data_IF_414961441198
#
_entry.id   IF_414961441198
#
_cell.length_a   1.000
_cell.length_b   1.000
_cell.length_c   1.000
_cell.angle_alpha   90.00
_cell.angle_beta   90.00
_cell.angle_gamma   90.00
#
_symmetry.space_group_name_H-M   'P 1'
#
loop_
_entity.id
_entity.type
_entity.pdbx_description
1 polymer ?
#
# COMPACT_ATOMS: atom_id res chain seq x y z
N UNK A 1 14.27 11.68 12.63
CA UNK A 1 13.88 10.23 12.88
C UNK A 1 13.54 9.87 11.69
N UNK A 2 12.46 9.53 11.71
CA UNK A 2 11.74 9.05 10.46
C UNK A 2 13.30 9.14 8.86
N UNK A 3 13.54 9.89 8.50
CA UNK A 3 14.28 10.04 7.55
C UNK A 3 15.18 8.99 7.50
N UNK A 4 16.18 8.90 8.72
CA UNK A 4 16.76 7.58 9.00
C UNK A 4 16.38 6.02 8.30
N UNK A 5 15.23 5.66 8.96
CA UNK A 5 14.49 4.76 8.69
C UNK A 5 13.81 4.72 7.26
N UNK A 6 14.08 5.31 6.77
CA UNK A 6 13.36 5.46 4.79
C UNK A 6 14.43 5.26 4.03
N UNK A 7 15.73 5.82 4.66
CA UNK A 7 17.26 5.58 3.68
C UNK A 7 18.00 4.44 4.12
N UNK A 8 17.34 3.78 5.12
CA UNK A 8 18.42 2.90 5.65
C UNK A 8 18.63 1.51 5.22
N UNK A 9 19.79 1.39 4.61
CA UNK A 9 20.32 -0.36 3.85
C UNK A 9 19.47 -1.33 4.35
N UNK A 10 19.16 -2.38 4.61
CA UNK A 10 18.31 -3.01 5.17
C UNK A 10 17.15 -3.16 6.05
N UNK A 11 16.59 -4.70 6.79
CA UNK A 11 15.29 -4.44 7.10
C UNK A 11 15.18 -3.49 8.53
N UNK A 12 14.26 -2.68 8.76
CA UNK A 12 13.81 -2.20 10.51
C UNK A 12 13.72 -3.29 10.93
N UNK A 13 14.38 -2.37 12.46
CA UNK A 13 14.14 -3.42 13.93
C UNK A 13 12.68 -3.00 14.40
N UNK A 14 12.43 -4.10 15.55
CA UNK A 14 11.06 -3.73 15.84
C UNK A 14 10.91 -2.17 16.21
N UNK A 15 11.71 -1.33 17.00
CA UNK A 15 11.63 -0.60 17.65
C UNK A 15 11.52 0.68 15.91
N UNK A 16 12.44 0.30 15.26
CA UNK A 16 12.37 1.38 13.68
C UNK A 16 11.04 1.01 13.52
N UNK A 17 10.45 -0.16 13.04
CA UNK A 17 9.05 -0.10 12.86
C UNK A 17 8.20 0.67 13.98
N UNK A 18 8.25 0.60 15.32
CA UNK A 18 7.16 1.33 15.99
C UNK A 18 7.06 2.84 15.21
N UNK A 19 8.14 3.76 15.45
CA UNK A 19 8.50 4.53 14.69
C UNK A 19 8.13 4.73 13.57
N UNK A 20 8.07 4.18 12.96
CA UNK A 20 7.92 4.25 11.10
C UNK A 20 6.29 4.01 10.69
N UNK A 21 5.16 3.25 11.68
CA UNK A 21 4.13 3.09 11.86
C UNK A 21 3.71 4.53 11.97
N UNK A 22 4.21 5.62 12.91
CA UNK A 22 3.53 6.57 13.51
C UNK A 22 2.99 7.87 11.90
N UNK A 23 3.90 7.28 11.14
CA UNK A 23 3.77 8.39 9.91
C UNK A 23 2.07 8.52 9.50
N UNK A 24 1.29 7.72 9.56
CA UNK A 24 -0.07 7.26 9.63
C UNK A 24 -0.80 8.53 10.22
N UNK A 25 -0.52 8.47 12.07
CA UNK A 25 -1.02 9.33 13.16
C UNK A 25 -0.22 10.63 12.42
N UNK A 26 0.59 10.88 12.63
CA UNK A 26 1.31 12.18 12.02
C UNK A 26 0.77 12.79 10.70
N UNK A 27 0.73 11.76 9.72
CA UNK A 27 -0.14 12.70 8.87
C UNK A 27 -1.41 13.10 8.78
N UNK A 28 -2.19 12.43 9.48
CA UNK A 28 -3.45 12.49 9.86
C UNK A 28 -3.98 13.96 10.64
N UNK A 29 -3.19 14.15 11.86
CA UNK A 29 -2.50 15.09 12.44
C UNK A 29 -2.21 16.73 11.62
N UNK A 30 -1.24 16.65 10.75
CA UNK A 30 -1.04 17.72 10.07
C UNK A 30 -2.06 18.07 9.22
N UNK A 31 -2.86 17.19 8.42
CA UNK A 31 -4.05 17.31 7.95
C UNK A 31 -5.52 17.83 8.91
N UNK A 32 -5.61 17.48 9.84
CA UNK A 32 -6.57 17.68 10.90
C UNK A 32 -7.36 18.88 11.07
N UNK A 33 -8.39 19.38 11.83
CA UNK A 33 -8.71 20.31 11.89
C UNK A 33 -10.03 21.51 10.38
N UNK A 34 -9.23 20.57 9.17
CA UNK A 34 -10.15 21.54 8.06
C UNK A 34 -11.27 21.28 8.26
N UNK A 35 -12.24 21.58 7.77
CA UNK A 35 -13.81 21.83 7.12
C UNK A 35 -14.18 21.25 5.62
N UNK A 36 -12.86 21.73 5.04
CA UNK A 36 -12.63 21.07 3.63
C UNK A 36 -13.06 19.56 3.22
N UNK A 37 -14.03 19.60 2.27
CA UNK A 37 -14.31 17.68 2.20
C UNK A 37 -13.03 17.23 1.75
N UNK A 38 -12.34 17.80 1.07
CA UNK A 38 -11.14 16.93 0.21
C UNK A 38 -9.91 16.86 1.45
N UNK A 39 -9.62 17.72 2.17
CA UNK A 39 -8.61 17.82 3.57
C UNK A 39 -9.21 16.69 4.47
N UNK A 40 -10.49 16.45 4.48
CA UNK A 40 -10.93 15.58 5.60
C UNK A 40 -10.88 14.07 5.06
N UNK A 41 -10.84 14.10 3.73
CA UNK A 41 -10.72 12.62 2.81
C UNK A 41 -9.12 12.55 2.52
N UNK A 42 -8.27 13.45 3.08
CA UNK A 42 -6.79 13.27 2.86
C UNK A 42 -6.57 13.11 4.63
N UNK A 43 -6.94 13.56 4.98
CA UNK A 43 -6.89 12.73 6.88
C UNK A 43 -7.22 11.46 6.84
N UNK A 44 -8.49 11.03 6.64
CA UNK A 44 -9.07 9.58 6.65
C UNK A 44 -8.29 8.85 5.59
N UNK A 45 -7.90 9.12 4.52
CA UNK A 45 -6.75 7.95 3.83
C UNK A 45 -5.67 8.10 4.47
N UNK A 46 -4.93 9.41 5.17
CA UNK A 46 -3.70 9.29 5.96
C UNK A 46 -3.62 8.03 7.03
N UNK A 47 -4.76 8.52 7.99
CA UNK A 47 -5.16 7.72 8.88
C UNK A 47 -5.22 5.91 8.66
N UNK A 48 -5.88 5.90 7.53
CA UNK A 48 -6.01 4.26 7.21
C UNK A 48 -5.12 3.78 6.44
N UNK A 49 -4.93 4.41 5.64
CA UNK A 49 -3.99 3.19 3.96
C UNK A 49 -3.35 1.99 4.61
N UNK A 50 -2.58 1.81 6.22
CA UNK A 50 -1.86 0.67 6.17
C UNK A 50 -2.86 -0.31 7.07
N UNK A 51 -4.05 0.46 7.58
CA UNK A 51 -4.99 -0.32 7.35
C UNK A 51 -5.39 -1.98 6.93
N UNK A 52 -5.81 -3.14 7.23
CA UNK A 52 -5.39 -4.07 6.50
C UNK A 52 -7.62 -4.57 6.54
N UNK A 53 -7.55 -5.52 5.63
CA UNK A 53 -8.95 -6.06 5.75
C UNK A 53 -9.13 -7.11 6.77
N UNK A 54 -8.29 -7.61 7.27
CA UNK A 54 -8.36 -8.66 8.33
C UNK A 54 -8.25 -8.35 9.55
N UNK A 55 -8.23 -6.69 9.68
CA UNK A 55 -7.72 -6.35 10.85
C UNK A 55 -6.35 -6.36 11.60
N UNK A 56 -5.60 -6.91 10.83
CA UNK A 56 -3.76 -7.20 11.21
C UNK A 56 -3.25 -5.70 11.02
N UNK A 57 -3.81 -4.76 10.59
CA UNK A 57 -3.07 -3.63 10.18
C UNK A 57 -3.08 -2.14 11.27
N UNK A 58 -2.77 -1.52 10.92
CA UNK A 58 -2.58 0.19 12.16
C UNK A 58 -2.80 1.24 11.13
N UNK A 59 -3.09 2.39 11.90
CA UNK A 59 -2.61 2.06 13.72
C UNK A 59 -3.90 1.59 14.46
N UNK A 60 -5.24 1.93 13.92
CA UNK A 60 -6.38 1.61 15.04
C UNK A 60 -6.52 0.18 14.92
N UNK A 61 -6.11 -1.04 13.56
CA UNK A 61 -6.50 -2.24 13.71
C UNK A 61 -8.10 -2.39 13.07
N UNK A 62 -8.23 -1.35 12.31
CA UNK A 62 -9.12 -1.14 11.37
C UNK A 62 -9.43 -2.40 11.30
N UNK A 63 -11.29 -3.39 10.44
CA UNK A 63 -11.39 -4.66 9.92
C UNK A 63 -12.62 -4.31 9.15
N UNK A 64 -12.25 -5.04 7.72
CA UNK A 64 -13.66 -4.97 6.72
C UNK A 64 -14.18 -3.42 6.63
N UNK A 65 -15.33 -3.00 6.24
CA UNK A 65 -16.50 -2.33 6.32
C UNK A 65 -15.94 -0.96 7.67
N UNK A 66 -15.29 -1.16 8.58
CA UNK A 66 -14.70 -0.26 9.62
C UNK A 66 -13.46 0.39 9.10
N UNK A 67 -13.02 0.12 7.63
CA UNK A 67 -11.91 0.48 6.97
C UNK A 67 -12.93 1.66 6.07
N UNK A 68 -12.24 2.82 6.12
CA UNK A 68 -13.54 4.30 5.31
C UNK A 68 -12.89 3.73 3.69
N UNK A 69 -13.71 3.97 2.64
CA UNK A 69 -13.68 3.46 1.38
C UNK A 69 -12.42 3.35 0.96
N UNK A 70 -12.13 4.84 0.75
CA UNK A 70 -10.70 6.04 0.35
C UNK A 70 -10.05 5.40 1.10
N UNK A 71 -9.42 4.87 2.32
CA UNK A 71 -8.31 4.02 2.43
C UNK A 71 -8.26 3.06 1.90
N UNK A 72 -9.43 1.97 1.74
CA UNK A 72 -8.85 0.97 1.28
C UNK A 72 -8.90 0.83 -0.39
N UNK A 73 -9.11 1.50 -0.84
CA UNK A 73 -8.66 2.25 -2.18
C UNK A 73 -7.04 2.66 -2.20
N UNK A 74 -7.20 3.57 -1.35
CA UNK A 74 -5.46 4.00 -0.71
C UNK A 74 -4.55 2.98 -0.87
N UNK A 75 -4.65 1.57 -0.09
CA UNK A 75 -4.12 0.50 0.18
C UNK A 75 -3.49 -0.18 -1.04
N UNK A 76 -4.35 -0.49 -1.96
CA UNK A 76 -4.36 -1.02 -3.10
C UNK A 76 -3.73 -0.62 -4.09
N UNK A 77 -3.77 0.82 -4.42
CA UNK A 77 -2.67 1.57 -4.90
C UNK A 77 -1.44 1.74 -4.57
N UNK A 78 -1.45 2.44 -3.11
CA UNK A 78 0.11 2.14 -2.37
C UNK A 78 0.99 1.03 -2.62
N UNK A 79 0.31 -0.12 -2.65
CA UNK A 79 1.07 -1.70 -2.87
C UNK A 79 1.12 -1.88 -4.24
N UNK A 80 0.33 -2.12 -5.08
CA UNK A 80 0.73 -1.76 -6.37
C UNK A 80 1.52 -1.01 -6.75
N UNK A 81 2.05 0.87 -6.70
CA UNK A 81 2.57 1.56 -7.34
C UNK A 81 4.09 0.86 -6.36
N UNK A 82 4.06 0.66 -5.31
CA UNK A 82 5.06 0.09 -4.45
C UNK A 82 6.15 -1.42 -5.03
N UNK A 83 5.39 -1.71 -5.62
CA UNK A 83 5.84 -3.19 -6.37
C UNK A 83 6.19 -2.82 -7.35
N UNK A 84 6.06 -1.80 -8.00
CA UNK A 84 6.36 -1.33 -9.75
C UNK A 84 7.89 -0.59 -9.44
N UNK A 85 7.96 0.55 -8.12
CA UNK A 85 8.93 1.27 -8.33
C UNK A 85 9.96 0.41 -8.09
N UNK A 86 11.40 1.40 -8.41
CA UNK A 86 12.56 0.57 -7.92
C UNK A 86 12.87 1.70 -6.57
N UNK A 87 13.20 0.57 -6.03
CA UNK A 87 13.86 0.72 -4.54
C UNK A 87 15.26 0.82 -4.47
N UNK A 88 15.70 1.45 -3.44
CA UNK A 88 17.18 1.55 -2.91
C UNK A 88 17.82 -0.02 -3.23
N UNK A 89 16.94 -1.20 -2.80
CA UNK A 89 17.45 -2.40 -2.34
C UNK A 89 16.51 -3.41 -3.05
N UNK A 90 15.12 -2.72 -3.95
CA UNK A 90 14.29 -3.69 -4.37
C UNK A 90 14.32 -3.32 -5.80
N UNK A 91 14.43 -4.46 -7.21
CA UNK A 91 14.00 -4.25 -8.41
C UNK A 91 12.66 -3.97 -8.50
N UNK A 92 11.99 -3.38 -9.39
CA UNK A 92 10.33 -3.50 -9.56
C UNK A 92 10.15 -4.88 -10.01
N UNK A 93 9.21 -4.65 -9.18
CA UNK A 93 8.39 -6.19 -10.11
C UNK A 93 7.67 -6.14 -11.25
N UNK A 94 7.70 -7.09 -12.23
CA UNK A 94 6.78 -7.30 -13.41
C UNK A 94 5.30 -6.82 -13.19
N UNK A 95 5.05 -6.47 -14.10
CA UNK A 95 3.75 -5.65 -13.67
C UNK A 95 2.53 -7.28 -13.24
N UNK A 96 2.63 -8.19 -13.85
CA UNK A 96 1.40 -9.80 -13.74
C UNK A 96 2.03 -9.85 -12.44
N UNK A 97 3.32 -9.69 -11.91
CA UNK A 97 3.25 -10.47 -10.55
C UNK A 97 3.00 -9.54 -9.16
N UNK A 98 2.87 -8.29 -9.52
CA UNK A 98 2.14 -7.34 -8.56
C UNK A 98 0.96 -7.38 -8.47
N UNK A 99 0.18 -8.05 -10.24
CA UNK A 99 -1.28 -8.37 -10.04
C UNK A 99 -1.86 -9.38 -9.43
N UNK A 100 -0.83 -10.48 -9.75
CA UNK A 100 -1.22 -11.77 -8.65
C UNK A 100 -0.65 -11.82 -7.17
N UNK A 101 0.06 -10.53 -6.85
CA UNK A 101 -0.03 -10.52 -5.45
C UNK A 101 -1.25 -9.48 -4.98
N UNK A 102 -1.80 -8.70 -5.55
CA UNK A 102 -3.21 -8.32 -5.11
C UNK A 102 -4.08 -9.20 -4.85
N UNK A 103 -4.58 -9.78 -5.90
CA UNK A 103 -5.07 -11.19 -5.97
C UNK A 103 -4.73 -12.52 -4.95
N UNK A 104 -3.47 -12.34 -4.34
CA UNK A 104 -3.34 -13.32 -3.61
C UNK A 104 -3.80 -13.05 -2.09
N UNK A 105 -3.53 -11.44 -1.87
CA UNK A 105 -3.65 -10.79 -0.40
C UNK A 105 -5.54 -10.13 -0.73
N UNK A 106 -6.19 -10.84 -1.64
CA UNK A 106 -7.51 -10.41 -1.79
C UNK A 106 -8.24 -10.78 -0.54
N UNK A 107 -8.80 -10.48 0.40
CA UNK A 107 -9.47 -10.64 1.55
C UNK A 107 -8.88 -10.95 2.70
N UNK A 108 -7.82 -10.15 2.55
CA UNK A 108 -6.34 -10.56 3.90
C UNK A 108 -6.29 -9.08 3.85
N UNK A 109 -4.84 -8.93 3.08
CA UNK A 109 -4.90 -7.53 3.00
C UNK A 109 -5.63 -6.29 2.79
N UNK A 110 -5.90 -6.46 1.18
CA UNK A 110 -7.06 -5.79 0.43
C UNK A 110 -8.65 -6.10 0.77
N UNK A 111 -9.13 -5.15 0.27
CA UNK A 111 -10.86 -5.26 0.44
C UNK A 111 -11.07 -5.86 -1.12
N UNK A 112 -11.66 -7.03 -0.66
CA UNK A 112 -12.31 -7.71 -2.14
C UNK A 112 -12.75 -7.18 -3.63
N UNK A 113 -13.72 -6.31 -3.22
CA UNK A 113 -14.07 -5.61 -3.87
C UNK A 113 -13.50 -4.38 -4.42
N UNK A 114 -12.81 -3.51 -3.81
CA UNK A 114 -11.64 -2.73 -4.62
C UNK A 114 -10.92 -3.13 -5.38
N UNK A 115 -10.24 -4.80 -5.19
CA UNK A 115 -9.53 -5.58 -5.41
C UNK A 115 -10.09 -6.11 -7.19
N UNK A 116 -11.11 -6.68 -6.74
CA UNK A 116 -11.90 -6.81 -7.91
C UNK A 116 -12.33 -5.66 -9.03
N UNK A 117 -12.36 -4.32 -8.60
CA UNK A 117 -12.67 -3.39 -9.55
C UNK A 117 -11.29 -3.07 -9.80
N UNK A 118 -10.17 -3.38 -8.99
CA UNK A 118 -9.20 -2.88 -9.46
C UNK A 118 -8.87 -3.81 -11.02
N UNK A 119 -8.58 -4.72 -10.71
CA UNK A 119 -8.59 -5.86 -11.85
C UNK A 119 -9.20 -5.64 -13.10
N UNK A 120 -10.88 -5.45 -12.76
CA UNK A 120 -11.51 -4.77 -14.15
C UNK A 120 -11.06 -3.40 -14.36
N UNK A 121 -10.62 -2.48 -14.05
CA UNK A 121 -10.00 -1.65 -14.49
C UNK A 121 -8.53 -1.63 -15.64
N UNK A 122 -7.91 -2.70 -14.66
CA UNK A 122 -6.35 -2.80 -15.11
C UNK A 122 -6.73 -3.67 -16.84
N UNK A 123 -7.79 -4.53 -16.47
CA UNK A 123 -8.05 -5.40 -17.80
C UNK A 123 -8.65 -4.62 -19.19
N UNK A 124 -9.33 -3.28 -19.01
CA UNK A 124 -9.69 -2.41 -19.77
C UNK A 124 -8.55 -1.38 -19.91
N UNK A 125 -7.44 -1.56 -19.67
CA UNK A 125 -6.63 -0.95 -20.17
C UNK A 125 -5.57 -1.57 -21.46
N UNK A 126 -5.36 -0.43 -22.24
CA UNK A 126 -4.14 -0.84 -23.04
C UNK A 126 -3.47 -1.70 -22.81
N UNK A 127 -3.35 -3.10 -23.61
CA UNK A 127 -1.93 -4.40 -23.38
C UNK A 127 -0.81 -3.90 -23.78
N UNK A 128 -0.30 -2.41 -24.13
CA UNK A 128 0.45 -1.62 -24.21
C UNK A 128 1.37 -1.53 -22.86
N UNK A 129 0.24 -1.15 -22.14
CA UNK A 129 0.76 -0.62 -20.37
C UNK A 129 1.27 -2.29 -19.91
N UNK A 130 0.48 -3.29 -20.32
CA UNK A 130 1.24 -4.52 -19.33
C UNK A 130 2.28 -5.44 -19.82
N UNK A 131 2.31 -5.11 -21.09
CA UNK A 131 3.84 -5.61 -21.98
C UNK A 131 4.81 -5.02 -21.68
N UNK A 132 5.14 -4.08 -20.58
CA UNK A 132 6.37 -3.61 -20.11
C UNK A 132 7.18 -4.38 -19.56
N UNK A 133 7.58 -5.80 -20.25
CA UNK A 133 8.18 -6.62 -20.03
C UNK A 133 9.69 -6.44 -19.43
N UNK A 134 9.88 -6.19 -18.30
CA UNK A 134 11.06 -6.89 -17.27
C UNK A 134 11.21 -8.17 -17.10
N UNK A 135 12.64 -8.56 -17.61
CA UNK A 135 12.36 -9.81 -17.62
C UNK A 135 12.76 -10.27 -15.74
N UNK A 136 11.96 -11.81 -15.58
CA UNK A 136 11.63 -11.68 -14.30
C UNK A 136 13.33 -12.20 -13.83
N UNK A 137 13.80 -11.37 -12.96
CA UNK A 137 14.98 -11.65 -11.90
C UNK A 137 13.95 -12.59 -10.92
N UNK A 138 14.76 -13.92 -10.88
CA UNK A 138 14.36 -15.11 -9.65
C UNK A 138 15.16 -14.52 -8.55
N UNK A 139 14.24 -13.49 -7.79
CA UNK A 139 15.07 -13.29 -5.83
C UNK A 139 13.76 -13.67 -5.44
N UNK A 140 14.36 -14.05 -3.97
CA UNK A 140 13.40 -14.91 -3.02
C UNK A 140 12.59 -13.51 -2.65
N UNK A 141 11.11 -13.65 -3.06
CA UNK A 141 10.52 -12.04 -2.74
C UNK A 141 9.81 -12.40 -1.42
N UNK A 142 10.39 -10.90 -0.56
CA UNK A 142 10.00 -11.02 0.44
C UNK A 142 8.31 -10.23 0.53
N UNK A 143 7.48 -10.81 1.20
CA UNK A 143 5.90 -9.96 1.25
C UNK A 143 6.00 -9.08 2.28
N UNK A 144 7.34 -9.02 3.15
CA UNK A 144 6.71 -8.29 4.43
C UNK A 144 7.87 -6.68 3.93
N UNK A 145 8.44 -6.55 2.87
CA UNK A 145 8.99 -5.75 2.32
C UNK A 145 8.07 -4.72 1.50
N UNK A 146 6.76 -4.46 2.00
CA UNK A 146 5.73 -3.37 1.68
C UNK A 146 4.99 -2.77 2.55
#
# INVERSE_FOLDING_TARGET
MLFRSLTKPGKLTDEEWVVMRRHAEAGANILSGSTAPIMRMAEEIALTHHERWDGGGYPQGLSGEQIPLVGRICAVCDVFDALLSPRPYKEPWPVQDALDELRRERGKHFDPAVVDAFMTLVDDLDPLLLASDHAPVAAERDPAAV
#
